data_IF_077524479849
#
_entry.id   IF_077524479849
#
_cell.length_a   1.000
_cell.length_b   1.000
_cell.length_c   1.000
_cell.angle_alpha   90.00
_cell.angle_beta   90.00
_cell.angle_gamma   90.00
#
_symmetry.space_group_name_H-M   'P 1'
#
loop_
_entity.id
_entity.type
_entity.pdbx_description
1 polymer ?
#
# COMPACT_ATOMS: atom_id res chain seq x y z
N UNK A 1 -22.93 -27.18 -31.33
CA UNK A 1 -21.55 -27.12 -30.95
C UNK A 1 -20.86 -25.34 -31.10
N UNK A 2 -21.16 -24.61 -32.28
CA UNK A 2 -20.97 -23.78 -33.61
C UNK A 2 -21.67 -22.67 -32.75
N UNK A 3 -22.72 -23.17 -32.10
CA UNK A 3 -23.41 -21.34 -31.37
C UNK A 3 -22.78 -21.24 -30.53
N UNK A 4 -22.11 -22.40 -29.64
CA UNK A 4 -22.06 -22.37 -28.36
C UNK A 4 -20.80 -21.73 -28.13
N UNK A 5 -19.53 -22.00 -28.61
CA UNK A 5 -18.44 -21.22 -28.89
C UNK A 5 -18.64 -19.81 -29.34
N UNK A 6 -19.50 -19.32 -29.91
CA UNK A 6 -19.79 -17.91 -31.05
C UNK A 6 -20.25 -17.30 -29.62
N UNK A 7 -21.31 -17.54 -28.39
CA UNK A 7 -21.45 -17.07 -27.36
C UNK A 7 -20.37 -16.84 -26.39
N UNK A 8 -19.49 -18.30 -26.20
CA UNK A 8 -18.44 -17.85 -25.32
C UNK A 8 -17.50 -16.61 -25.73
N UNK A 9 -17.14 -16.70 -26.82
CA UNK A 9 -16.40 -15.27 -27.66
C UNK A 9 -16.93 -14.28 -27.37
N UNK A 10 -18.20 -14.07 -27.51
CA UNK A 10 -18.74 -12.74 -27.77
C UNK A 10 -18.99 -12.33 -25.94
N UNK A 11 -18.98 -12.91 -24.86
CA UNK A 11 -19.07 -12.92 -23.64
C UNK A 11 -17.81 -12.74 -22.99
N UNK A 12 -16.28 -13.07 -23.55
CA UNK A 12 -14.67 -13.11 -23.64
C UNK A 12 -15.32 -11.81 -24.02
N UNK A 13 -15.01 -11.23 -25.45
CA UNK A 13 -15.00 -9.90 -25.91
C UNK A 13 -15.41 -8.70 -24.96
N UNK A 14 -16.87 -9.01 -25.03
CA UNK A 14 -17.76 -8.14 -24.14
C UNK A 14 -17.05 -7.70 -22.74
N UNK A 15 -16.59 -8.48 -22.10
CA UNK A 15 -15.72 -8.37 -20.81
C UNK A 15 -14.30 -7.61 -21.29
N UNK A 16 -13.61 -8.18 -22.17
CA UNK A 16 -12.24 -7.30 -22.90
C UNK A 16 -12.36 -5.59 -23.15
N UNK A 17 -13.42 -5.76 -24.22
CA UNK A 17 -14.06 -4.24 -23.91
C UNK A 17 -14.67 -3.40 -22.88
N UNK A 18 -15.48 -4.32 -22.23
CA UNK A 18 -15.95 -3.47 -20.52
C UNK A 18 -14.59 -2.88 -19.79
N UNK A 19 -13.59 -3.95 -19.55
CA UNK A 19 -12.74 -3.61 -18.98
C UNK A 19 -11.49 -2.70 -19.42
N UNK A 20 -11.30 -2.26 -20.41
CA UNK A 20 -10.49 -1.89 -21.57
C UNK A 20 -11.36 -0.51 -21.59
N UNK A 21 -12.70 -0.04 -21.75
CA UNK A 21 -13.41 1.06 -21.67
C UNK A 21 -13.11 1.98 -19.80
N UNK A 22 -13.30 0.89 -19.41
CA UNK A 22 -13.26 1.63 -17.77
C UNK A 22 -11.79 1.99 -17.26
N UNK A 23 -10.74 1.57 -17.79
CA UNK A 23 -9.53 1.64 -17.47
C UNK A 23 -8.72 2.68 -18.92
N UNK A 24 -9.26 2.98 -19.57
CA UNK A 24 -9.56 4.68 -20.35
C UNK A 24 -10.05 5.54 -19.85
N UNK A 25 -11.47 5.13 -19.23
CA UNK A 25 -11.84 6.20 -18.16
C UNK A 25 -11.31 6.58 -16.97
N UNK A 26 -10.72 5.35 -16.77
CA UNK A 26 -9.52 6.00 -15.01
C UNK A 26 -8.88 6.21 -15.72
N UNK A 27 -7.91 6.02 -16.73
CA UNK A 27 -6.51 6.90 -16.76
C UNK A 27 -6.94 8.28 -17.61
N UNK A 28 -7.79 8.89 -18.53
CA UNK A 28 -8.69 9.84 -18.93
C UNK A 28 -8.86 11.10 -17.40
N UNK A 29 -9.39 10.37 -16.41
CA UNK A 29 -9.90 11.19 -15.01
C UNK A 29 -8.43 11.27 -14.81
N UNK A 30 -7.44 10.43 -14.01
CA UNK A 30 -6.16 10.65 -13.70
C UNK A 30 -5.24 12.05 -14.10
N UNK A 31 -5.39 11.63 -15.69
CA UNK A 31 -4.65 12.38 -16.21
C UNK A 31 -5.22 13.91 -16.06
N UNK A 32 -6.37 14.28 -16.24
CA UNK A 32 -7.29 15.35 -15.72
C UNK A 32 -6.81 16.20 -14.55
N UNK A 33 -6.85 15.30 -13.30
CA UNK A 33 -6.49 15.83 -11.79
C UNK A 33 -5.46 16.15 -11.99
N UNK A 34 -4.36 14.86 -13.01
CA UNK A 34 -2.54 15.73 -12.52
C UNK A 34 -2.70 16.72 -13.30
N UNK A 35 -3.36 16.87 -14.41
CA UNK A 35 -2.89 17.92 -15.52
C UNK A 35 -3.42 19.38 -14.64
N UNK A 36 -4.28 19.59 -13.34
CA UNK A 36 -4.82 20.53 -12.91
C UNK A 36 -3.89 20.68 -11.66
N UNK A 37 -3.41 19.43 -10.64
CA UNK A 37 -1.95 20.10 -9.83
C UNK A 37 -1.06 20.37 -10.46
N UNK A 38 -0.06 20.31 -11.96
CA UNK A 38 0.83 20.47 -12.47
C UNK A 38 0.65 22.10 -13.26
N UNK A 39 -0.53 22.30 -13.27
CA UNK A 39 -1.24 23.92 -13.07
C UNK A 39 -1.04 24.66 -12.37
N UNK A 40 -0.96 24.67 -11.14
CA UNK A 40 -1.02 24.81 -9.73
C UNK A 40 0.49 25.10 -9.56
N UNK A 41 0.77 26.01 -9.09
CA UNK A 41 2.06 26.85 -8.55
C UNK A 41 2.84 26.20 -7.30
N UNK A 42 3.91 26.16 -7.30
CA UNK A 42 4.62 24.41 -5.99
C UNK A 42 4.02 25.83 -4.86
N UNK A 43 3.47 25.76 -4.18
CA UNK A 43 2.72 26.36 -2.92
C UNK A 43 2.29 25.01 -2.19
N UNK A 44 2.22 25.69 -0.95
CA UNK A 44 1.44 24.31 0.64
C UNK A 44 0.15 24.48 0.24
N UNK A 45 -0.67 24.96 -0.54
CA UNK A 45 -1.96 24.43 -1.25
C UNK A 45 -2.09 23.18 -2.22
N UNK A 46 -1.16 23.44 -2.53
CA UNK A 46 -0.82 22.66 -3.98
C UNK A 46 -0.73 20.89 -3.49
N UNK A 47 0.70 20.98 -2.28
CA UNK A 47 0.58 20.05 -1.30
C UNK A 47 -0.90 19.46 -0.59
N UNK A 48 -1.54 20.37 -0.29
CA UNK A 48 -2.89 20.38 0.47
C UNK A 48 -4.03 19.44 -0.77
N UNK A 49 -3.68 20.07 -1.81
CA UNK A 49 -4.79 19.56 -3.03
C UNK A 49 -4.10 18.10 -3.23
N UNK A 50 -2.86 17.82 -3.22
CA UNK A 50 -2.33 16.22 -3.93
C UNK A 50 -2.63 15.18 -2.36
N UNK A 51 -2.40 15.64 -1.27
CA UNK A 51 -2.81 15.05 -0.38
C UNK A 51 -4.39 14.37 -0.53
N UNK A 52 -4.84 15.34 -1.03
CA UNK A 52 -6.86 15.19 -0.34
C UNK A 52 -6.62 14.06 -2.20
N UNK A 53 -6.04 14.45 -2.70
CA UNK A 53 -6.67 13.61 -4.35
C UNK A 53 -5.54 11.94 -3.64
N UNK A 54 -4.66 11.97 -3.07
CA UNK A 54 -4.33 10.23 -2.85
C UNK A 54 -5.13 10.02 -1.59
N UNK A 55 -5.97 10.99 -0.74
CA UNK A 55 -6.04 9.96 0.42
C UNK A 55 -7.32 9.84 -0.32
N UNK A 56 -8.35 10.45 -1.14
CA UNK A 56 -9.79 10.08 -1.85
C UNK A 56 -9.40 8.84 -2.56
N UNK A 57 -8.10 8.48 -3.13
CA UNK A 57 -8.15 7.40 -4.51
C UNK A 57 -7.21 6.39 -3.43
N UNK A 58 -7.13 6.76 -2.28
CA UNK A 58 -6.32 5.73 -1.75
C UNK A 58 -6.23 3.55 -1.75
N UNK A 59 -7.41 3.64 -1.96
CA UNK A 59 -7.88 2.14 -2.48
C UNK A 59 -7.68 2.21 -3.88
N UNK A 60 -7.81 3.12 -4.79
CA UNK A 60 -8.24 2.77 -6.11
C UNK A 60 -6.68 2.08 -7.04
N UNK A 61 -6.81 1.21 -7.73
CA UNK A 61 -6.04 0.98 -8.35
C UNK A 61 -4.71 1.56 -9.14
N UNK A 62 -5.25 2.88 -9.73
CA UNK A 62 -4.51 4.51 -10.25
C UNK A 62 -3.92 5.21 -9.30
N UNK A 63 -3.37 4.80 -8.14
CA UNK A 63 -3.72 6.07 -6.93
C UNK A 63 -2.19 6.22 -7.31
N UNK A 64 -1.40 5.08 -7.73
CA UNK A 64 0.43 5.19 -7.96
C UNK A 64 0.73 6.64 -8.67
N UNK A 65 0.18 7.14 -9.39
CA UNK A 65 0.72 8.45 -10.37
C UNK A 65 0.16 9.85 -9.17
N UNK A 66 -0.76 9.62 -8.64
CA UNK A 66 -0.90 10.88 -7.49
C UNK A 66 -0.18 10.79 -6.35
N UNK A 67 0.59 9.50 -5.63
CA UNK A 67 1.31 9.42 -4.91
C UNK A 67 2.53 9.87 -5.31
N UNK A 68 2.90 9.37 -6.44
CA UNK A 68 4.16 9.59 -7.08
C UNK A 68 4.25 11.92 -7.04
N UNK A 69 3.46 12.19 -7.45
CA UNK A 69 3.15 13.36 -7.92
C UNK A 69 3.07 14.24 -6.41
N UNK A 70 2.81 13.52 -5.23
CA UNK A 70 2.71 14.10 -3.89
C UNK A 70 4.01 14.15 -3.43
N UNK A 71 4.51 13.07 -3.72
CA UNK A 71 5.71 12.73 -3.10
C UNK A 71 7.32 13.57 -3.83
N UNK A 72 6.83 13.89 -5.52
CA UNK A 72 7.57 15.03 -6.12
C UNK A 72 7.56 16.23 -5.81
N UNK A 73 6.60 17.05 -5.90
CA UNK A 73 6.28 18.50 -4.95
C UNK A 73 6.41 18.31 -3.73
N UNK A 74 6.56 17.54 -2.69
CA UNK A 74 6.28 17.64 -1.41
C UNK A 74 8.56 17.75 -1.39
N UNK A 75 9.15 17.08 -2.05
CA UNK A 75 10.59 16.99 -1.91
C UNK A 75 10.76 18.71 -2.89
N UNK A 76 10.01 18.76 -3.52
CA UNK A 76 10.64 20.18 -4.34
C UNK A 76 10.21 21.68 -3.15
N UNK A 77 9.45 21.35 -2.39
CA UNK A 77 9.07 22.09 -1.76
C UNK A 77 10.15 21.68 0.13
N UNK A 78 10.99 20.86 0.11
CA UNK A 78 11.57 20.39 1.61
C UNK A 78 10.62 19.60 2.22
N UNK A 79 9.65 19.57 2.13
CA UNK A 79 8.30 19.40 3.14
C UNK A 79 8.82 18.35 3.84
N UNK A 80 9.64 17.40 4.40
CA UNK A 80 9.69 16.63 5.04
C UNK A 80 8.26 15.46 5.75
N UNK A 81 7.74 16.14 5.98
CA UNK A 81 5.93 15.56 6.45
C UNK A 81 5.43 15.37 5.39
N UNK A 82 4.96 16.11 4.13
CA UNK A 82 4.02 15.24 2.84
C UNK A 82 5.28 14.88 1.92
N UNK A 83 6.62 14.91 2.53
CA UNK A 83 7.41 13.60 2.00
C UNK A 83 7.37 12.09 2.65
N UNK A 84 7.16 12.04 3.80
CA UNK A 84 6.71 10.82 4.60
C UNK A 84 5.56 10.58 4.14
N UNK A 85 4.53 11.41 3.92
CA UNK A 85 3.28 11.10 3.42
C UNK A 85 3.00 10.27 1.89
N UNK A 86 3.75 10.80 1.07
CA UNK A 86 3.80 10.20 0.11
C UNK A 86 4.35 8.97 -0.13
N UNK A 87 5.71 9.19 0.68
CA UNK A 87 6.22 7.57 0.48
C UNK A 87 5.36 6.83 1.22
N UNK A 88 5.00 6.79 2.29
CA UNK A 88 3.32 6.17 2.49
C UNK A 88 2.94 5.52 1.91
N UNK A 89 2.42 6.11 0.86
CA UNK A 89 1.08 5.40 -0.04
C UNK A 89 2.06 5.13 -1.51
N UNK A 90 2.73 5.31 -1.70
CA UNK A 90 4.23 4.54 -2.51
C UNK A 90 4.19 3.03 -2.39
N UNK A 91 4.59 2.99 -0.62
CA UNK A 91 4.59 1.58 -0.17
C UNK A 91 3.50 1.18 -0.39
N UNK A 92 2.19 1.48 0.10
CA UNK A 92 0.99 0.99 -0.27
C UNK A 92 0.64 0.74 -1.47
N UNK A 93 1.06 1.11 -2.61
CA UNK A 93 1.03 0.87 -3.93
C UNK A 93 1.69 -0.21 -4.16
N UNK A 94 2.89 -0.64 -3.84
CA UNK A 94 3.56 -1.22 -3.84
C UNK A 94 3.18 -3.14 -3.12
N UNK A 95 2.77 -2.42 -2.00
CA UNK A 95 2.13 -3.56 -1.24
C UNK A 95 0.83 -4.21 -2.01
N UNK A 96 -0.02 -3.30 -2.49
CA UNK A 96 -1.10 -4.27 -3.73
C UNK A 96 -0.48 -5.05 -4.46
N UNK A 97 0.71 -4.59 -5.35
CA UNK A 97 1.40 -4.72 -6.32
C UNK A 97 2.23 -6.44 -6.15
N UNK A 98 2.20 -6.58 -4.44
CA UNK A 98 2.82 -7.74 -4.80
C UNK A 98 4.33 -7.77 -4.69
N UNK A 99 4.73 -6.45 -4.68
CA UNK A 99 6.38 -6.19 -5.02
C UNK A 99 7.02 -6.06 -3.66
N UNK A 100 7.77 -7.17 -3.44
CA UNK A 100 8.51 -6.93 -1.75
C UNK A 100 9.77 -5.90 -2.02
N UNK A 101 10.15 -5.88 -3.26
CA UNK A 101 11.85 -5.32 -3.16
C UNK A 101 11.49 -3.71 -3.21
N UNK A 102 10.34 -3.44 -4.20
CA UNK A 102 10.05 -1.84 -4.61
C UNK A 102 9.30 -1.32 -3.06
N UNK A 103 8.50 -2.26 -2.53
CA UNK A 103 7.66 -2.02 -0.77
C UNK A 103 8.77 -1.68 0.15
N UNK A 104 9.76 -2.82 -0.21
CA UNK A 104 11.21 -2.51 0.65
C UNK A 104 11.75 -0.79 0.70
N UNK A 105 12.19 -0.68 -0.79
CA UNK A 105 13.03 0.60 -0.91
C UNK A 105 11.90 1.54 -0.46
N UNK A 106 10.99 1.68 -0.68
CA UNK A 106 9.71 2.80 0.31
C UNK A 106 9.58 3.04 1.60
N UNK A 107 9.63 1.67 2.52
CA UNK A 107 10.02 1.37 3.76
C UNK A 107 11.17 2.13 4.01
N UNK A 108 12.05 1.40 4.06
CA UNK A 108 13.49 2.36 4.02
C UNK A 108 13.38 3.84 4.02
N UNK A 109 12.82 4.28 3.36
CA UNK A 109 12.64 6.13 2.89
C UNK A 109 11.80 6.00 4.25
N UNK A 110 10.85 5.36 4.34
CA UNK A 110 9.93 5.81 5.56
C UNK A 110 10.66 6.01 6.67
N UNK A 111 11.60 4.86 7.11
CA UNK A 111 12.75 4.88 8.13
C UNK A 111 13.45 6.21 8.49
N UNK A 112 13.90 6.65 7.63
CA UNK A 112 14.89 7.74 6.99
C UNK A 112 14.31 8.85 7.92
N UNK A 113 12.97 9.19 7.61
CA UNK A 113 11.79 10.36 8.12
C UNK A 113 11.65 10.32 9.59
N UNK A 114 12.00 8.84 10.03
CA UNK A 114 11.00 8.56 11.62
C UNK A 114 12.14 9.98 12.31
N UNK A 115 13.33 10.50 12.20
CA UNK A 115 13.84 10.84 13.52
C UNK A 115 13.19 12.61 12.95
N UNK A 116 12.86 13.08 11.92
CA UNK A 116 12.35 14.20 12.11
C UNK A 116 10.40 14.31 11.96
N UNK A 117 9.69 13.24 11.89
CA UNK A 117 8.24 13.11 11.88
C UNK A 117 8.11 12.91 13.09
N UNK A 118 8.95 11.93 14.16
CA UNK A 118 9.07 11.87 15.34
C UNK A 118 7.66 10.51 15.36
N UNK A 119 7.29 9.90 14.33
CA UNK A 119 6.51 8.82 14.90
C UNK A 119 7.64 7.72 13.69
N UNK A 120 7.06 6.60 14.34
CA UNK A 120 7.59 4.99 13.95
C UNK A 120 6.42 4.45 12.85
N UNK A 121 4.95 4.59 13.05
CA UNK A 121 3.92 4.30 12.48
C UNK A 121 3.27 4.33 11.22
N UNK A 122 3.89 4.65 10.30
CA UNK A 122 4.09 4.80 8.75
C UNK A 122 4.62 3.67 8.28
N UNK A 123 6.24 4.15 8.97
CA UNK A 123 7.31 3.07 8.90
C UNK A 123 7.19 1.75 9.12
N UNK A 124 6.19 1.42 10.26
CA UNK A 124 6.16 -0.22 10.89
C UNK A 124 5.10 -0.64 10.15
N UNK A 125 3.81 -0.10 10.02
CA UNK A 125 3.04 -0.28 8.98
C UNK A 125 3.14 -1.26 7.79
N UNK A 126 4.52 -0.21 7.23
CA UNK A 126 4.60 -0.73 5.71
C UNK A 126 5.63 -1.63 5.90
N UNK A 127 6.01 -1.61 6.55
CA UNK A 127 7.25 -2.64 7.47
C UNK A 127 6.60 -4.30 6.91
N UNK A 128 5.34 -4.24 7.44
CA UNK A 128 4.24 -5.56 8.07
C UNK A 128 4.24 -5.93 6.59
N UNK A 129 4.13 -5.09 5.93
CA UNK A 129 3.23 -5.51 4.32
C UNK A 129 4.22 -6.06 3.93
N UNK A 130 5.71 -5.61 3.87
CA UNK A 130 6.32 -6.77 3.24
C UNK A 130 6.37 -8.04 3.78
N UNK A 131 6.17 -7.76 4.68
CA UNK A 131 5.57 -9.97 5.40
C UNK A 131 4.37 -10.26 4.26
N UNK A 132 3.41 -9.64 4.46
CA UNK A 132 2.12 -10.00 3.51
C UNK A 132 2.62 -10.43 1.99
N UNK A 133 3.19 -9.48 1.12
CA UNK A 133 4.05 -9.51 0.10
C UNK A 133 4.84 -10.37 -0.33
N UNK A 134 5.79 -10.68 1.14
CA UNK A 134 6.22 -11.96 0.49
C UNK A 134 5.52 -13.28 0.73
N UNK A 135 4.75 -13.66 1.70
CA UNK A 135 3.55 -14.45 1.77
C UNK A 135 3.25 -14.65 0.53
N UNK A 136 2.51 -13.77 -0.19
CA UNK A 136 1.76 -13.98 -1.35
C UNK A 136 2.78 -14.66 -2.68
N UNK A 137 4.00 -14.81 -2.07
CA UNK A 137 5.30 -15.40 -3.22
C UNK A 137 5.30 -16.17 -2.34
N UNK A 138 4.45 -16.68 -1.97
CA UNK A 138 4.99 -18.36 -1.26
C UNK A 138 6.29 -18.19 -0.23
N UNK A 139 6.88 -17.27 -0.01
CA UNK A 139 8.24 -16.74 0.80
C UNK A 139 7.71 -17.12 2.36
N UNK A 140 7.25 -17.88 2.86
CA UNK A 140 6.66 -17.98 4.11
C UNK A 140 7.68 -17.61 5.08
N UNK A 141 8.76 -18.77 5.62
CA UNK A 141 9.68 -18.22 6.92
C UNK A 141 10.18 -16.65 6.51
N UNK A 142 10.55 -16.37 5.50
CA UNK A 142 10.87 -14.58 5.35
C UNK A 142 9.82 -13.94 5.36
N UNK A 143 8.64 -14.24 5.18
CA UNK A 143 7.44 -13.38 5.61
C UNK A 143 7.09 -13.24 7.16
N UNK A 144 7.39 -15.25 7.88
CA UNK A 144 6.73 -14.47 9.48
C UNK A 144 7.67 -13.95 10.20
N UNK A 145 9.38 -14.26 9.53
CA UNK A 145 10.64 -13.47 10.17
C UNK A 145 10.27 -11.99 9.99
N UNK A 146 9.94 -11.50 8.49
CA UNK A 146 9.89 -10.27 8.68
C UNK A 146 8.55 -9.35 9.65
N UNK A 147 7.57 -10.22 9.77
CA UNK A 147 6.38 -9.76 10.95
C UNK A 147 6.89 -9.86 12.29
N UNK A 148 7.86 -10.51 12.48
CA UNK A 148 7.73 -11.31 13.84
C UNK A 148 8.98 -9.66 14.31
N UNK A 149 10.33 -9.53 13.21
CA UNK A 149 10.84 -8.46 13.78
C UNK A 149 10.34 -6.98 13.64
N UNK A 150 9.22 -7.03 13.28
CA UNK A 150 8.45 -6.09 12.90
C UNK A 150 7.15 -5.54 14.31
N UNK A 151 6.85 -7.03 14.61
CA UNK A 151 6.30 -6.57 15.77
C UNK A 151 7.02 -6.56 17.11
N UNK A 152 8.41 -7.12 17.16
CA UNK A 152 9.07 -6.32 18.38
C UNK A 152 9.60 -5.01 18.11
N UNK A 153 9.89 -4.74 16.75
CA UNK A 153 10.15 -2.89 16.54
C UNK A 153 9.15 -2.17 17.08
N UNK A 154 7.50 -2.52 16.68
CA UNK A 154 6.02 -1.98 17.08
C UNK A 154 6.41 -1.78 18.73
N UNK A 155 6.52 -2.97 19.33
CA UNK A 155 6.14 -2.76 20.87
C UNK A 155 7.33 -1.93 21.50
N UNK A 156 8.72 -1.68 21.11
CA UNK A 156 10.04 -1.16 21.74
C UNK A 156 9.29 0.41 21.43
N UNK A 157 8.63 1.28 20.26
CA UNK A 157 8.46 2.07 19.99
C UNK A 157 6.86 2.39 20.24
N UNK A 158 6.09 1.29 20.95
CA UNK A 158 4.94 2.05 21.27
C UNK A 158 4.31 2.30 19.99
N UNK A 159 4.32 1.50 18.97
CA UNK A 159 3.54 1.74 17.83
C UNK A 159 2.16 1.04 17.81
N UNK A 160 0.95 1.09 18.47
CA UNK A 160 -0.26 0.32 18.00
C UNK A 160 -0.51 -0.05 16.57
N UNK A 161 -0.64 1.03 15.58
CA UNK A 161 -0.46 0.61 14.48
C UNK A 161 0.27 -0.49 13.46
N UNK A 162 1.24 -0.09 14.06
CA UNK A 162 2.67 -1.14 13.62
C UNK A 162 2.30 -2.96 14.48
N UNK A 163 1.82 -2.95 15.79
CA UNK A 163 1.44 -4.47 15.82
C UNK A 163 0.63 -4.80 15.58
N UNK A 164 -1.01 -3.87 15.44
CA UNK A 164 -1.98 -4.07 14.46
C UNK A 164 -1.71 -4.93 13.42
N UNK A 165 -0.52 -3.99 12.28
CA UNK A 165 -0.39 -4.82 11.04
C UNK A 165 0.62 -6.16 11.02
N UNK A 166 1.67 -5.80 12.48
CA UNK A 166 2.71 -7.48 12.51
C UNK A 166 1.66 -8.43 12.58
N UNK A 167 0.49 -8.31 13.51
CA UNK A 167 -0.23 -9.51 14.44
C UNK A 167 -0.86 -9.79 13.22
N UNK A 168 -1.79 -8.88 11.69
CA UNK A 168 -2.18 -9.72 10.47
C UNK A 168 -1.51 -10.08 10.07
N UNK A 169 -0.10 -9.20 9.44
CA UNK A 169 0.95 -9.64 8.71
C UNK A 169 1.09 -11.53 9.47
N UNK A 170 1.22 -11.57 10.13
CA UNK A 170 1.78 -12.68 11.05
C UNK A 170 0.93 -13.73 10.82
N UNK A 171 -0.58 -13.91 11.06
CA UNK A 171 -1.50 -14.30 10.96
C UNK A 171 -2.15 -14.75 8.90
N UNK A 172 -1.65 -13.94 8.33
CA UNK A 172 -1.54 -13.91 7.24
C UNK A 172 -0.73 -14.83 6.44
N UNK A 173 0.50 -14.64 7.20
CA UNK A 173 1.77 -15.82 6.50
C UNK A 173 1.25 -17.21 6.95
N UNK A 174 0.76 -17.54 8.28
CA UNK A 174 0.40 -18.96 8.99
C UNK A 174 -0.96 -19.25 8.07
N UNK A 175 -1.63 -18.08 7.65
CA UNK A 175 -2.69 -18.89 6.72
C UNK A 175 -2.13 -19.37 5.80
N UNK A 176 -1.70 -18.90 4.54
CA UNK A 176 -1.27 -18.85 3.22
C UNK A 176 -0.22 -20.25 3.50
N UNK A 177 0.36 -20.33 4.78
CA UNK A 177 0.95 -21.86 4.99
C UNK A 177 -0.34 -23.31 5.65
N UNK A 178 -0.84 -23.12 5.46
CA UNK A 178 -2.01 -23.58 6.39
C UNK A 178 -1.99 -23.85 7.62
N UNK A 179 -1.47 -23.14 8.11
CA UNK A 179 -0.86 -23.32 9.90
C UNK A 179 -2.10 -22.57 10.45
N UNK A 180 -3.39 -22.93 10.50
CA UNK A 180 -4.50 -21.99 10.54
C UNK A 180 -4.48 -22.13 12.28
N UNK A 181 -3.72 -22.99 13.10
CA UNK A 181 -4.04 -22.72 14.56
C UNK A 181 -3.01 -21.50 15.16
N UNK A 182 -2.49 -21.25 14.66
CA UNK A 182 -1.48 -20.54 14.61
C UNK A 182 -1.64 -19.41 14.33
N UNK A 183 -2.42 -19.07 12.75
CA UNK A 183 -2.81 -17.97 12.78
C UNK A 183 -4.07 -17.37 13.49
N UNK A 184 -5.19 -18.35 14.15
CA UNK A 184 -6.24 -18.02 14.63
C UNK A 184 -5.38 -17.23 16.44
N UNK A 185 -4.33 -18.11 16.66
CA UNK A 185 -3.94 -18.05 18.06
C UNK A 185 -3.06 -16.64 17.78
N UNK A 186 -2.40 -15.85 16.39
CA UNK A 186 -1.78 -14.70 16.99
C UNK A 186 -3.00 -13.92 16.46
N UNK A 187 -4.15 -13.86 15.60
CA UNK A 187 -5.41 -13.17 15.59
C UNK A 187 -5.72 -12.80 17.09
N UNK A 188 -6.36 -13.86 17.28
CA UNK A 188 -6.49 -13.49 18.91
C UNK A 188 -6.05 -13.20 19.93
N UNK A 189 -4.48 -12.62 20.03
CA UNK A 189 -3.87 -11.82 20.75
C UNK A 189 -3.85 -10.31 20.78
N UNK A 190 -4.05 -10.76 19.00
CA UNK A 190 -3.98 -9.30 18.81
C UNK A 190 -5.57 -8.71 19.12
N UNK A 191 -6.93 -9.10 19.07
CA UNK A 191 -7.89 -8.93 19.30
C UNK A 191 -8.06 -8.66 20.85
N UNK A 192 -7.27 -9.75 21.93
CA UNK A 192 -6.84 -9.30 23.17
C UNK A 192 -6.43 -8.09 23.61
N UNK A 193 -5.24 -7.40 22.77
CA UNK A 193 -4.56 -6.63 23.43
C UNK A 193 -5.12 -4.75 22.93
N UNK A 194 -6.17 -5.39 22.02
CA UNK A 194 -6.87 -3.77 21.21
C UNK A 194 -8.23 -3.40 21.72
N UNK A 195 -8.79 -4.60 22.54
CA UNK A 195 -10.09 -4.43 22.93
C UNK A 195 -10.32 -3.81 24.55
#
# INVERSE_FOLDING_TARGET
>A
MKHTIIILLCFLYGHAYTLQAEDANAQQYQDSILKVAQAMPSTPDKLEYLRDIVYRHQYAPYNKPFSVALYQEACAQKNVSYENLGAYYLAACYDKLHEPDSLAYWVDKLKSYVPEVGTYDYYLEQKAAISRALASKRQIEKAIYVAKETLQESLKHHSNNGEIAAYNSLGCAYNVSSRSDEALKVLLKAYQNFT
#
